data_IF_903534880981
#
_entry.id   IF_903534880981
#
_cell.length_a   1.000
_cell.length_b   1.000
_cell.length_c   1.000
_cell.angle_alpha   90.00
_cell.angle_beta   90.00
_cell.angle_gamma   90.00
#
_symmetry.space_group_name_H-M   'P 1'
#
loop_
_entity.id
_entity.type
_entity.pdbx_description
1 polymer ?
#
# COMPACT_ATOMS: atom_id res chain seq x y z
N UNK A 1 -4.72 -6.47 28.91
CA UNK A 1 -4.63 -5.55 28.41
C UNK A 1 -5.10 -4.68 28.62
N UNK A 2 -4.32 -3.60 28.57
CA UNK A 2 -4.76 -2.19 29.17
C UNK A 2 -5.15 -1.19 27.91
N UNK A 3 -6.03 -0.52 27.97
CA UNK A 3 -6.23 0.36 26.71
C UNK A 3 -5.46 1.92 26.92
N UNK A 4 -4.96 2.00 25.60
CA UNK A 4 -3.97 3.20 25.45
C UNK A 4 -4.99 4.42 25.32
N UNK A 5 -4.56 5.45 26.90
CA UNK A 5 -5.02 6.67 26.34
C UNK A 5 -4.65 7.42 25.56
N UNK A 6 -5.62 7.83 24.74
CA UNK A 6 -5.33 8.41 23.79
C UNK A 6 -5.75 10.14 23.67
N UNK A 7 -4.83 11.21 23.22
CA UNK A 7 -5.17 12.79 22.92
C UNK A 7 -6.46 12.65 21.94
N UNK A 8 -7.25 13.07 22.58
CA UNK A 8 -8.83 12.87 21.56
C UNK A 8 -8.61 13.65 20.23
N UNK A 9 -7.34 14.42 19.87
CA UNK A 9 -7.69 14.73 18.80
C UNK A 9 -6.90 14.21 17.85
N UNK A 10 -5.92 13.42 18.11
CA UNK A 10 -5.49 12.25 17.33
C UNK A 10 -6.78 11.32 16.97
N UNK A 11 -7.57 10.58 18.01
CA UNK A 11 -8.45 10.29 17.67
C UNK A 11 -9.52 10.78 16.30
N UNK A 12 -9.67 11.82 16.13
CA UNK A 12 -11.07 12.63 14.96
C UNK A 12 -10.00 12.40 13.75
N UNK A 13 -8.32 12.29 13.59
CA UNK A 13 -8.38 12.02 12.24
C UNK A 13 -8.02 11.28 11.91
N UNK A 14 -8.00 10.24 13.17
CA UNK A 14 -8.05 8.35 12.71
C UNK A 14 -9.19 8.15 12.22
N UNK A 15 -10.34 8.40 12.82
CA UNK A 15 -11.71 8.52 12.02
C UNK A 15 -12.26 8.21 10.87
N UNK A 16 -11.59 9.44 10.17
CA UNK A 16 -11.25 9.77 8.78
C UNK A 16 -10.95 8.78 8.04
N UNK A 17 -9.54 8.79 8.51
CA UNK A 17 -8.83 7.58 7.79
C UNK A 17 -9.25 6.13 7.72
N UNK A 18 -9.91 5.88 9.13
CA UNK A 18 -10.10 4.42 9.22
C UNK A 18 -11.41 4.42 8.64
N UNK A 19 -12.64 5.29 8.02
CA UNK A 19 -13.56 5.42 7.40
C UNK A 19 -13.13 5.13 5.62
N UNK A 20 -12.00 5.88 5.29
CA UNK A 20 -11.52 5.29 3.91
C UNK A 20 -10.79 4.13 3.77
N UNK A 21 -10.22 3.68 5.11
CA UNK A 21 -9.72 2.25 4.69
C UNK A 21 -10.99 1.14 4.42
N UNK A 22 -11.99 1.57 5.45
CA UNK A 22 -12.79 0.21 5.21
C UNK A 22 -13.25 0.16 3.96
N UNK A 23 -13.89 1.70 3.48
CA UNK A 23 -13.70 1.26 1.64
C UNK A 23 -12.92 0.43 0.86
N UNK A 24 -12.15 1.01 0.69
CA UNK A 24 -10.86 0.72 0.57
C UNK A 24 -10.49 -1.03 0.62
N UNK A 25 -10.55 -1.27 2.02
CA UNK A 25 -10.53 -3.13 2.38
C UNK A 25 -11.94 -3.42 3.25
N UNK A 26 -13.11 -3.83 2.68
CA UNK A 26 -14.13 -4.62 3.32
C UNK A 26 -13.44 -5.47 3.94
N UNK A 27 -12.10 -6.49 4.07
CA UNK A 27 -11.56 -7.42 5.40
C UNK A 27 -11.77 -7.12 6.85
N UNK A 28 -11.39 -5.24 6.82
CA UNK A 28 -11.01 -4.59 8.28
C UNK A 28 -12.88 -4.75 8.98
N UNK A 29 -12.99 -5.44 8.46
CA UNK A 29 -14.78 -4.97 8.97
C UNK A 29 -14.95 -6.63 10.14
N UNK A 30 -14.22 -7.06 9.64
CA UNK A 30 -13.87 -9.01 9.88
C UNK A 30 -13.57 -8.61 11.27
N UNK A 31 -12.79 -7.86 11.79
CA UNK A 31 -12.10 -7.04 12.76
C UNK A 31 -13.17 -6.76 13.80
N UNK A 32 -13.35 -6.86 15.02
CA UNK A 32 -14.28 -7.34 16.58
C UNK A 32 -14.33 -5.30 16.72
N UNK A 33 -13.03 -4.99 17.30
CA UNK A 33 -12.88 -4.19 17.88
C UNK A 33 -12.18 -2.79 16.89
N UNK A 34 -12.46 -1.88 16.99
CA UNK A 34 -11.93 -0.52 16.48
C UNK A 34 -10.52 -0.37 16.85
N UNK A 35 -10.03 -0.46 17.71
CA UNK A 35 -8.71 -0.30 18.03
C UNK A 35 -7.85 -1.16 17.28
N UNK A 36 -8.41 -2.25 16.80
CA UNK A 36 -7.37 -3.50 16.42
C UNK A 36 -7.58 -2.63 15.15
N UNK A 37 -8.73 -2.56 14.51
CA UNK A 37 -8.68 -1.48 12.96
C UNK A 37 -7.72 -0.85 12.76
N UNK A 38 -7.84 0.55 14.00
CA UNK A 38 -6.69 1.54 14.31
C UNK A 38 -5.80 1.19 14.29
N UNK A 39 -5.15 0.41 14.84
CA UNK A 39 -3.19 -0.45 14.57
C UNK A 39 -3.30 -1.12 13.50
N UNK A 40 -4.16 -1.78 12.76
CA UNK A 40 -3.84 -2.39 11.41
C UNK A 40 -3.18 -1.22 10.71
N UNK A 41 -4.18 -0.16 10.61
CA UNK A 41 -4.39 0.76 9.79
C UNK A 41 -2.96 1.51 10.04
N UNK A 42 -2.69 1.78 11.02
CA UNK A 42 -1.56 2.91 11.38
C UNK A 42 -0.44 1.46 11.47
N UNK A 43 -0.09 0.28 11.49
CA UNK A 43 1.02 -0.25 10.76
C UNK A 43 1.33 -0.28 9.33
N UNK A 44 0.12 -0.61 8.78
CA UNK A 44 -0.04 -0.22 7.41
C UNK A 44 0.27 1.04 6.54
N UNK A 45 0.36 1.87 7.17
CA UNK A 45 0.94 3.25 6.86
C UNK A 45 2.01 3.49 7.37
N UNK A 46 3.11 2.34 6.14
CA UNK A 46 4.48 2.59 5.85
C UNK A 46 4.71 4.26 5.70
N UNK A 47 5.41 4.96 6.37
CA UNK A 47 6.11 6.34 5.60
C UNK A 47 6.68 5.86 4.71
N UNK A 48 6.25 6.40 3.72
CA UNK A 48 6.81 6.45 1.84
C UNK A 48 8.23 6.11 2.49
N UNK A 49 9.12 5.36 2.06
CA UNK A 49 10.49 5.30 2.58
C UNK A 49 11.17 6.47 2.15
N UNK A 50 11.86 7.44 2.96
CA UNK A 50 13.00 8.03 2.35
C UNK A 50 13.93 7.63 0.85
N UNK A 51 13.82 6.16 0.55
CA UNK A 51 14.22 5.53 0.17
C UNK A 51 13.86 5.89 -1.78
N UNK A 52 12.33 5.93 -1.34
CA UNK A 52 11.77 6.12 -2.87
C UNK A 52 11.76 7.80 -3.52
N UNK A 53 11.65 8.35 -1.86
CA UNK A 53 12.76 9.65 -2.27
C UNK A 53 13.52 10.12 -3.09
N UNK A 54 14.25 9.74 -2.36
CA UNK A 54 16.03 9.50 -3.27
C UNK A 54 16.20 8.83 -4.76
N UNK A 55 15.72 7.89 -4.76
CA UNK A 55 15.11 7.15 -6.21
C UNK A 55 14.33 7.85 -6.98
N UNK A 56 13.49 9.04 -6.42
CA UNK A 56 12.79 9.55 -7.62
C UNK A 56 13.92 11.32 -8.02
N UNK A 57 14.61 11.41 -7.03
CA UNK A 57 15.51 12.28 -7.25
C UNK A 57 16.75 12.16 -8.08
N UNK A 58 17.04 10.76 -8.07
CA UNK A 58 18.02 9.97 -8.97
C UNK A 58 17.36 10.04 -10.51
N UNK A 59 16.52 9.43 -10.65
CA UNK A 59 15.52 9.36 -11.86
C UNK A 59 15.89 11.11 -12.31
N UNK A 60 15.05 11.80 -11.77
CA UNK A 60 15.62 12.94 -12.10
C UNK A 60 16.80 13.79 -12.45
N UNK A 61 17.69 13.56 -11.53
CA UNK A 61 18.76 13.84 -12.07
C UNK A 61 19.48 13.38 -13.56
N UNK A 62 19.21 12.04 -13.76
CA UNK A 62 19.70 11.41 -14.21
C UNK A 62 18.91 11.76 -16.18
N UNK A 63 17.29 12.25 -16.01
CA UNK A 63 16.50 12.74 -17.35
C UNK A 63 16.83 13.99 -17.51
N UNK A 64 17.53 15.02 -16.68
CA UNK A 64 18.33 16.00 -16.93
C UNK A 64 19.75 15.92 -17.31
N UNK A 65 20.53 14.82 -16.93
CA UNK A 65 21.86 14.72 -17.85
C UNK A 65 21.62 14.19 -19.07
N UNK A 66 20.56 13.25 -19.38
CA UNK A 66 20.49 12.38 -20.71
C UNK A 66 19.99 13.28 -21.80
N UNK A 67 18.72 14.24 -21.45
CA UNK A 67 18.26 15.47 -22.11
C UNK A 67 19.21 16.61 -22.76
N UNK A 68 20.47 17.07 -21.80
CA UNK A 68 21.25 17.85 -21.72
C UNK A 68 22.12 17.37 -22.82
N UNK A 69 22.83 15.83 -22.40
CA UNK A 69 23.69 15.11 -23.84
C UNK A 69 22.53 15.10 -24.96
N UNK A 70 21.60 15.05 -24.95
CA UNK A 70 21.06 14.59 -26.21
C UNK A 70 20.75 15.94 -27.22
N UNK A 71 20.23 17.05 -26.83
CA UNK A 71 20.16 18.48 -27.18
C UNK A 71 21.17 19.10 -27.54
N UNK A 72 22.51 18.78 -27.15
CA UNK A 72 23.66 19.24 -27.59
C UNK A 72 24.19 18.17 -28.84
N UNK A 73 23.56 17.10 -29.23
CA UNK A 73 24.24 15.69 -30.09
C UNK A 73 23.52 16.44 -31.77
N UNK A 74 22.11 16.71 -30.95
CA UNK A 74 21.07 17.08 -32.51
C UNK A 74 20.91 18.36 -33.22
N UNK A 75 21.63 19.23 -32.19
CA UNK A 75 21.89 20.54 -32.65
C UNK A 75 20.63 21.59 -32.54
N UNK A 76 19.89 20.86 -32.03
CA UNK A 76 18.05 21.64 -31.29
C UNK A 76 18.66 22.65 -30.43
N UNK A 77 18.50 24.02 -30.94
CA UNK A 77 19.35 25.33 -30.16
C UNK A 77 18.00 25.82 -29.53
N UNK A 78 16.97 25.66 -29.52
CA UNK A 78 16.10 26.02 -29.35
C UNK A 78 14.46 25.56 -28.61
N UNK A 79 14.58 24.53 -27.94
CA UNK A 79 13.01 23.96 -27.45
C UNK A 79 13.45 23.36 -25.61
N UNK A 80 13.27 24.53 -25.00
CA UNK A 80 13.60 24.11 -23.40
C UNK A 80 11.87 24.07 -23.20
N UNK A 81 10.85 24.41 -23.86
CA UNK A 81 9.54 23.99 -23.80
C UNK A 81 8.94 22.59 -23.74
N UNK A 82 9.57 21.77 -24.29
CA UNK A 82 9.24 20.11 -24.69
C UNK A 82 9.88 19.57 -23.28
N UNK A 83 10.71 19.81 -22.22
CA UNK A 83 11.28 19.58 -21.23
C UNK A 83 10.28 19.60 -19.85
N UNK A 84 9.38 20.32 -19.27
CA UNK A 84 8.26 20.60 -18.58
C UNK A 84 7.29 19.38 -18.85
N UNK A 85 6.74 19.40 -20.28
CA UNK A 85 5.91 17.91 -20.96
C UNK A 85 6.46 16.49 -20.26
N UNK A 86 7.44 16.78 -21.16
CA UNK A 86 7.92 15.37 -20.79
C UNK A 86 8.32 14.74 -19.18
N UNK A 87 8.71 15.74 -18.85
CA UNK A 87 8.91 15.58 -17.07
C UNK A 87 7.56 15.49 -16.60
N UNK A 88 6.40 16.09 -17.20
CA UNK A 88 5.17 15.69 -16.12
C UNK A 88 4.40 14.48 -16.54
N UNK A 89 4.58 14.62 -18.04
CA UNK A 89 4.08 12.91 -18.34
C UNK A 89 5.18 11.79 -17.56
N UNK A 90 6.27 11.49 -17.10
CA UNK A 90 7.14 10.86 -16.57
C UNK A 90 6.50 10.65 -15.06
N UNK A 91 6.37 12.03 -14.76
CA UNK A 91 6.00 11.92 -13.04
C UNK A 91 4.65 11.20 -13.05
N UNK A 92 4.05 11.70 -13.73
CA UNK A 92 2.28 10.88 -13.60
C UNK A 92 2.51 9.95 -13.77
N UNK A 93 2.80 9.25 -15.06
CA UNK A 93 3.24 7.78 -14.99
C UNK A 93 3.94 6.79 -13.73
N UNK A 94 4.65 7.01 -13.82
CA UNK A 94 5.48 7.23 -11.91
C UNK A 94 4.41 7.00 -10.93
N UNK A 95 4.12 8.29 -10.69
CA UNK A 95 2.74 8.01 -9.67
C UNK A 95 1.30 7.08 -9.59
N UNK A 96 1.18 6.96 -11.05
CA UNK A 96 0.12 5.53 -10.93
C UNK A 96 0.98 4.29 -11.00
N UNK A 97 2.03 3.86 -11.29
CA UNK A 97 2.40 3.02 -10.61
C UNK A 97 2.92 2.61 -10.14
N UNK A 98 3.14 3.52 -9.09
CA UNK A 98 3.57 3.37 -7.16
C UNK A 98 2.54 3.28 -6.98
N UNK A 99 1.25 4.19 -6.99
CA UNK A 99 -0.17 3.72 -6.54
C UNK A 99 -0.70 1.93 -6.69
N UNK A 100 0.03 1.77 -7.84
CA UNK A 100 -0.63 0.36 -8.45
C UNK A 100 0.35 -0.63 -7.58
N UNK A 101 1.66 -0.39 -7.22
CA UNK A 101 2.17 -1.36 -6.72
C UNK A 101 2.18 -1.22 -5.14
N UNK A 102 2.28 -0.10 -4.73
CA UNK A 102 1.82 0.21 -3.45
C UNK A 102 0.57 -0.37 -2.90
N UNK A 103 -0.29 -0.55 -3.47
CA UNK A 103 -1.54 -0.44 -3.65
C UNK A 103 -1.92 -2.25 -2.86
N UNK A 104 -1.10 -3.20 -3.56
CA UNK A 104 -0.82 -4.67 -3.49
C UNK A 104 0.14 -4.84 -2.39
N UNK A 105 1.18 -3.74 -2.09
CA UNK A 105 1.54 -4.29 -0.93
C UNK A 105 1.55 -3.79 0.45
N UNK A 106 0.03 -2.46 0.55
CA UNK A 106 -0.36 -2.46 1.76
C UNK A 106 -1.47 -3.10 1.83
N UNK A 107 -1.93 -3.57 0.75
CA UNK A 107 -2.97 -5.03 1.27
C UNK A 107 -2.42 -6.23 2.09
N UNK A 108 -1.41 -6.54 1.22
CA UNK A 108 -0.62 -7.67 1.71
C UNK A 108 0.07 -7.08 3.18
N UNK A 109 0.40 -6.26 3.49
CA UNK A 109 0.81 -6.04 4.89
C UNK A 109 -0.24 -5.57 5.89
N UNK A 110 -1.66 -5.53 5.39
CA UNK A 110 -2.99 -5.21 6.27
C UNK A 110 -3.22 -6.53 6.71
N UNK A 111 -3.56 -7.50 5.38
CA UNK A 111 -3.92 -9.06 5.60
C UNK A 111 -3.09 -9.79 6.32
N UNK A 112 -1.78 -9.46 6.33
CA UNK A 112 -0.76 -10.44 7.19
C UNK A 112 -1.33 -9.56 8.97
N UNK A 113 -1.40 -8.56 8.91
CA UNK A 113 -1.70 -7.95 10.43
C UNK A 113 -2.94 -8.31 11.22
N UNK A 114 -4.05 -8.32 9.95
CA UNK A 114 -5.26 -9.12 10.26
C UNK A 114 -4.94 -10.86 10.43
N UNK A 115 -4.30 -11.45 10.20
CA UNK A 115 -3.76 -12.69 10.58
C UNK A 115 -2.86 -13.06 11.64
N UNK A 116 -2.32 -12.45 12.09
CA UNK A 116 -1.92 -11.99 13.66
C UNK A 116 -2.80 -11.63 14.66
N UNK A 117 -3.60 -10.79 14.18
CA UNK A 117 -4.92 -10.98 15.42
C UNK A 117 -5.95 -11.95 15.14
N UNK A 118 -5.92 -13.23 14.82
CA UNK A 118 -6.21 -14.29 14.63
C UNK A 118 -7.47 -14.60 13.99
N UNK A 119 -7.72 -13.71 12.88
CA UNK A 119 -8.76 -13.48 11.73
C UNK A 119 -8.57 -14.10 10.48
N UNK A 120 -8.29 -14.91 9.94
CA UNK A 120 -6.95 -15.91 8.92
C UNK A 120 -8.15 -14.92 7.38
N UNK A 121 -7.64 -14.56 6.72
CA UNK A 121 -7.34 -14.27 5.70
C UNK A 121 -7.26 -14.48 4.48
N UNK A 122 -6.92 -14.37 3.11
CA UNK A 122 -6.13 -14.76 2.41
C UNK A 122 -5.34 -13.49 2.07
N UNK A 123 -4.26 -13.67 2.23
CA UNK A 123 -3.12 -12.55 1.54
C UNK A 123 -3.23 -12.23 0.06
N UNK A 124 -3.74 -12.83 -0.52
CA UNK A 124 -3.37 -12.09 -2.02
C UNK A 124 -4.87 -11.92 -2.68
N UNK A 125 -6.42 -12.02 -1.98
CA UNK A 125 -7.36 -11.62 -2.27
C UNK A 125 -8.54 -11.27 -1.74
N UNK A 126 -7.68 -11.02 -0.39
CA UNK A 126 -8.14 -10.77 1.30
C UNK A 126 -9.88 -11.80 1.22
N UNK A 127 -10.27 -12.71 0.72
CA UNK A 127 -11.37 -13.73 1.28
C UNK A 127 -10.91 -14.24 3.06
N UNK A 128 -12.14 -14.29 3.77
CA UNK A 128 -11.92 -14.70 4.61
C UNK A 128 -11.91 -16.54 4.93
N UNK A 129 -11.21 -16.67 5.55
CA UNK A 129 -10.64 -17.99 5.40
C UNK A 129 -11.39 -18.85 6.50
N UNK A 130 -12.15 -18.27 7.43
CA UNK A 130 -12.73 -19.04 8.56
C UNK A 130 -13.72 -20.21 8.12
N UNK A 131 -13.44 -21.67 8.15
CA UNK A 131 -14.41 -22.71 8.06
C UNK A 131 -13.77 -23.47 7.41
N UNK A 132 -12.81 -22.85 6.06
CA UNK A 132 -11.93 -23.46 5.48
C UNK A 132 -11.30 -24.75 6.03
N UNK A 133 -11.86 -26.13 4.98
CA UNK A 133 -11.10 -27.48 5.29
C UNK A 133 -9.66 -27.60 4.18
N UNK A 134 -9.88 -27.11 3.03
CA UNK A 134 -9.26 -27.32 1.61
C UNK A 134 -8.43 -26.18 1.70
N UNK A 135 -6.94 -26.57 1.74
CA UNK A 135 -5.49 -26.07 1.32
C UNK A 135 -5.59 -24.91 0.56
N UNK A 136 -6.98 -24.55 -0.34
CA UNK A 136 -7.05 -23.40 -1.57
C UNK A 136 -7.63 -22.46 -1.09
N UNK A 137 -7.43 -21.13 -1.47
CA UNK A 137 -8.37 -20.06 -1.46
C UNK A 137 -9.63 -20.60 -2.14
N UNK A 138 -11.03 -20.19 -2.35
CA UNK A 138 -11.79 -20.78 -2.98
C UNK A 138 -11.94 -19.54 -4.23
N UNK A 139 -11.58 -18.24 -4.03
CA UNK A 139 -11.46 -17.47 -4.84
C UNK A 139 -10.67 -17.41 -5.94
N UNK A 140 -9.14 -17.43 -5.13
CA UNK A 140 -8.30 -17.43 -6.40
C UNK A 140 -6.97 -18.33 -6.46
N UNK A 141 -7.69 -19.65 -5.83
CA UNK A 141 -7.07 -21.00 -5.91
C UNK A 141 -5.84 -20.97 -4.98
N UNK A 142 -5.19 -19.43 -4.12
CA UNK A 142 -4.11 -19.39 -3.81
C UNK A 142 -3.70 -20.62 -2.50
N UNK A 143 -2.71 -21.17 -2.31
CA UNK A 143 -2.33 -22.62 -1.46
C UNK A 143 -2.07 -21.66 -0.02
N UNK A 144 -2.90 -22.24 1.07
CA UNK A 144 -2.91 -21.56 2.93
C UNK A 144 -2.43 -23.02 3.17
N UNK A 145 -1.58 -22.50 4.19
CA UNK A 145 -1.93 -23.38 5.87
C UNK A 145 -3.24 -23.58 6.14
N UNK A 146 -3.62 -24.67 6.15
CA UNK A 146 -4.93 -25.01 7.18
C UNK A 146 -4.57 -24.34 8.37
N UNK A 147 -5.08 -23.86 9.19
CA UNK A 147 -5.02 -23.51 10.27
C UNK A 147 -5.53 -24.87 11.11
N UNK A 148 -4.91 -25.27 12.72
CA UNK A 148 -5.37 -26.70 13.22
C UNK A 148 -6.61 -25.46 14.17
N UNK A 149 -7.58 -26.52 13.47
CA UNK A 149 -8.84 -26.46 14.21
C UNK A 149 -8.62 -26.30 15.62
N UNK A 150 -8.68 -25.66 16.62
CA UNK A 150 -8.39 -25.74 17.90
C UNK A 150 -9.76 -26.74 18.50
N UNK A 151 -8.55 -27.87 18.54
CA UNK A 151 -9.40 -29.26 19.29
C UNK A 151 -9.90 -28.92 20.84
N UNK A 152 -11.18 -28.48 21.19
CA UNK A 152 -11.73 -27.80 22.07
C UNK A 152 -12.35 -29.10 22.89
#
# INVERSE_FOLDING_TARGET
MTKPTGDGKSDEKLKGYTKRAMERFPELAALEHDWQRNEVVKGAQQPVTLKYFLGMCLIIVLAMIVTRDWGRRIGIQGSLWLFPVLFALVSIGFLLWHEAINGKNAARAIRTKINEFGTPVCIECGYLLTEIVEPQCPECGTPHEPQPMGEE
#
